data_IF_267657006811
#
_entry.id   IF_267657006811
#
_cell.length_a   1.000
_cell.length_b   1.000
_cell.length_c   1.000
_cell.angle_alpha   90.00
_cell.angle_beta   90.00
_cell.angle_gamma   90.00
#
_symmetry.space_group_name_H-M   'P 1'
#
loop_
_entity.id
_entity.type
_entity.pdbx_description
1 polymer ?
#
# COMPACT_ATOMS: atom_id res chain seq x y z
N UNK A 1 4.33 -10.27 12.41
CA UNK A 1 3.03 -10.52 11.31
C UNK A 1 2.52 -12.00 11.43
N UNK A 2 1.10 -12.29 11.51
CA UNK A 2 1.01 -13.84 10.67
C UNK A 2 1.17 -14.30 9.69
N UNK A 3 1.59 -15.64 9.28
CA UNK A 3 2.16 -15.99 8.54
C UNK A 3 1.07 -16.22 7.11
N UNK A 4 -0.49 -16.18 7.58
CA UNK A 4 -1.60 -16.30 6.81
C UNK A 4 -1.64 -14.17 6.10
N UNK A 5 -0.86 -13.43 6.68
CA UNK A 5 -0.96 -11.76 6.66
C UNK A 5 -0.16 -11.56 4.99
N UNK A 6 -0.90 -10.24 4.32
CA UNK A 6 -0.29 -9.93 3.89
C UNK A 6 0.38 -8.76 3.89
N UNK A 7 1.66 -8.06 3.25
CA UNK A 7 1.93 -7.13 2.95
C UNK A 7 1.41 -6.26 2.13
N UNK A 8 0.65 -5.05 2.34
CA UNK A 8 -0.02 -3.99 1.82
C UNK A 8 1.20 -3.01 0.82
N UNK A 9 0.94 -2.94 -0.43
CA UNK A 9 1.45 -1.94 -1.20
C UNK A 9 0.39 -0.50 -1.64
N UNK A 10 0.74 0.59 -1.15
CA UNK A 10 -0.27 1.59 -1.96
C UNK A 10 0.84 3.09 -2.32
N UNK A 11 0.62 3.56 -3.53
CA UNK A 11 1.49 4.67 -3.75
C UNK A 11 0.30 5.80 -3.94
N UNK A 12 0.99 6.55 -3.27
CA UNK A 12 -0.09 7.76 -2.46
C UNK A 12 0.67 9.30 -3.19
N UNK A 13 0.21 10.42 -3.93
CA UNK A 13 0.47 11.53 -3.55
C UNK A 13 0.53 11.57 -5.52
N UNK A 14 1.03 12.53 -5.98
CA UNK A 14 1.38 12.62 -7.47
C UNK A 14 2.41 11.54 -8.13
N UNK A 15 2.21 11.11 -9.35
CA UNK A 15 2.98 10.37 -10.22
C UNK A 15 4.39 10.64 -10.35
N UNK A 16 5.59 9.76 -9.41
CA UNK A 16 7.01 10.21 -9.79
C UNK A 16 7.61 9.14 -10.22
N UNK A 17 8.59 9.54 -11.20
CA UNK A 17 9.39 8.40 -11.75
C UNK A 17 9.84 7.71 -10.32
N UNK A 18 10.15 6.44 -10.88
CA UNK A 18 10.35 5.43 -9.68
C UNK A 18 9.92 5.00 -8.85
N UNK A 19 8.61 5.07 -9.00
CA UNK A 19 7.10 4.70 -7.75
C UNK A 19 7.28 2.82 -8.36
N UNK A 20 6.83 2.70 -9.74
CA UNK A 20 7.43 1.07 -9.93
C UNK A 20 8.32 0.72 -9.72
N UNK A 21 9.43 1.56 -9.79
CA UNK A 21 10.97 0.38 -9.26
C UNK A 21 10.72 0.13 -7.56
N UNK A 22 10.13 0.84 -7.13
CA UNK A 22 10.47 1.20 -5.90
C UNK A 22 8.73 0.00 -5.34
N UNK A 23 7.75 -0.41 -5.94
CA UNK A 23 6.92 -1.10 -6.03
C UNK A 23 7.48 -2.82 -6.34
N UNK A 24 8.49 -2.80 -7.29
CA UNK A 24 8.62 -3.97 -7.28
C UNK A 24 9.87 -4.33 -6.89
N UNK A 25 10.97 -3.48 -6.27
CA UNK A 25 11.42 -3.99 -5.38
C UNK A 25 10.92 -4.17 -3.95
N UNK A 26 10.06 -3.84 -3.45
CA UNK A 26 9.17 -4.07 -2.27
C UNK A 26 8.41 -5.15 -2.60
N UNK A 27 7.91 -5.48 -3.49
CA UNK A 27 7.16 -6.80 -3.73
C UNK A 27 8.32 -7.97 -3.85
N UNK A 28 9.37 -7.86 -5.01
CA UNK A 28 10.47 -9.22 -4.34
C UNK A 28 11.24 -9.39 -3.29
N UNK A 29 11.36 -8.45 -3.03
CA UNK A 29 12.41 -8.54 -1.29
C UNK A 29 11.63 -8.95 -0.64
N UNK A 30 9.79 -8.55 -0.50
CA UNK A 30 9.19 -9.23 0.64
C UNK A 30 8.59 -10.78 0.08
N UNK A 31 8.79 -11.06 -1.26
CA UNK A 31 8.42 -12.88 -1.81
C UNK A 31 9.91 -13.69 -1.09
N UNK A 32 10.52 -12.84 -1.55
CA UNK A 32 11.90 -13.83 -1.16
C UNK A 32 11.96 -13.86 0.46
N UNK A 33 11.66 -13.35 1.47
CA UNK A 33 12.17 -13.31 2.41
C UNK A 33 10.54 -14.47 3.10
N UNK A 34 9.36 -14.45 2.28
CA UNK A 34 8.49 -15.68 2.54
C UNK A 34 7.17 -14.72 2.55
N UNK A 35 6.85 -13.79 2.53
CA UNK A 35 5.79 -12.85 2.68
C UNK A 35 4.66 -12.86 1.58
N UNK A 36 3.34 -12.80 1.51
CA UNK A 36 2.71 -12.94 0.27
C UNK A 36 2.51 -11.05 0.21
N UNK A 37 2.27 -10.55 -0.60
CA UNK A 37 1.97 -9.37 -1.30
C UNK A 37 0.81 -9.20 -1.77
N UNK A 38 0.09 -7.71 -1.24
CA UNK A 38 -1.69 -7.16 -2.06
C UNK A 38 -0.83 -5.87 -2.45
N UNK A 39 -1.22 -5.36 -3.81
CA UNK A 39 -1.26 -4.38 -4.39
C UNK A 39 -2.24 -3.27 -3.80
N UNK A 40 -2.75 -2.21 -3.17
CA UNK A 40 -3.73 -1.35 -3.33
C UNK A 40 -3.65 -0.40 -4.59
N UNK A 41 -4.30 -0.74 -5.21
CA UNK A 41 -5.12 0.44 -5.91
C UNK A 41 -5.61 1.88 -5.69
N UNK A 42 -5.07 3.10 -6.48
CA UNK A 42 -5.67 4.11 -5.50
C UNK A 42 -5.40 4.78 -4.50
N UNK A 43 -4.23 4.32 -4.21
CA UNK A 43 -3.85 4.69 -2.44
C UNK A 43 -4.38 4.33 -1.28
N UNK A 44 -5.17 5.40 -0.70
CA UNK A 44 -5.89 5.36 0.60
C UNK A 44 -6.99 5.34 0.45
N UNK A 45 -7.62 6.07 -1.22
CA UNK A 45 -9.02 5.38 -1.31
C UNK A 45 -9.52 4.20 -1.49
N UNK A 46 -8.64 2.86 -2.22
CA UNK A 46 -8.33 1.99 -2.69
C UNK A 46 -8.09 1.30 -1.63
N UNK A 47 -7.37 1.60 -0.71
CA UNK A 47 -7.31 0.86 0.99
C UNK A 47 -8.65 1.06 1.64
N UNK A 48 -9.56 1.37 1.59
CA UNK A 48 -10.77 1.98 1.93
C UNK A 48 -11.57 1.24 1.49
N UNK A 49 -12.14 1.30 -0.14
CA UNK A 49 -12.84 0.53 -0.67
C UNK A 49 -12.30 -0.94 -0.65
N UNK A 50 -11.29 -1.13 -0.35
CA UNK A 50 -10.96 -2.60 -0.69
C UNK A 50 -10.17 -3.30 -2.29
N UNK A 51 -9.88 -2.38 -2.58
CA UNK A 51 -9.50 -2.48 -4.38
C UNK A 51 -7.60 -2.83 -4.40
N UNK A 52 -7.94 -3.93 -4.21
CA UNK A 52 -6.50 -4.28 -4.08
C UNK A 52 -6.65 -6.27 -4.61
N UNK A 53 -5.33 -6.33 -4.97
CA UNK A 53 -5.06 -7.83 -5.39
C UNK A 53 -3.54 -8.54 -4.84
N UNK A 54 -3.55 -9.46 -5.02
CA UNK A 54 -2.23 -10.17 -4.10
C UNK A 54 -1.09 -9.97 -6.18
N UNK A 55 -0.08 -9.75 -5.54
CA UNK A 55 1.11 -9.24 -6.65
C UNK A 55 1.90 -10.32 -6.40
N UNK A 56 2.64 -11.22 -7.58
CA UNK A 56 3.52 -12.26 -7.83
C UNK A 56 4.65 -11.09 -8.32
N UNK A 57 6.16 -12.11 -7.96
CA UNK A 57 7.41 -11.56 -8.95
C UNK A 57 6.58 -11.29 -10.57
N UNK A 58 5.99 -12.06 -10.91
CA UNK A 58 5.41 -11.87 -12.51
C UNK A 58 4.74 -10.80 -12.98
N UNK A 59 4.51 -10.31 -11.95
CA UNK A 59 3.38 -9.21 -11.77
C UNK A 59 4.14 -7.81 -12.14
N UNK A 60 5.11 -7.69 -11.17
CA UNK A 60 6.15 -6.93 -11.12
C UNK A 60 7.31 -6.67 -11.98
N UNK A 61 7.89 -7.85 -12.69
CA UNK A 61 9.07 -8.37 -13.55
C UNK A 61 9.18 -7.18 -14.50
N UNK A 62 7.93 -6.44 -15.15
CA UNK A 62 8.54 -5.90 -16.20
C UNK A 62 8.32 -4.66 -16.21
N UNK A 63 7.83 -3.78 -15.00
CA UNK A 63 7.19 -2.48 -14.58
C UNK A 63 8.08 -1.15 -14.59
N UNK A 64 9.39 -1.62 -14.65
CA UNK A 64 9.70 -0.56 -14.36
C UNK A 64 10.17 0.73 -15.73
N UNK A 65 10.06 0.14 -16.86
CA UNK A 65 9.93 0.63 -17.87
C UNK A 65 8.86 1.76 -18.36
N UNK A 66 7.38 1.24 -17.18
CA UNK A 66 6.70 1.34 -17.39
C UNK A 66 6.48 3.37 -17.08
N UNK A 67 6.07 4.17 -16.92
CA UNK A 67 5.79 5.42 -16.63
C UNK A 67 4.99 5.50 -15.18
N UNK A 68 5.30 6.36 -14.11
CA UNK A 68 4.40 6.34 -13.32
C UNK A 68 3.99 5.05 -11.93
N UNK A 69 3.00 5.13 -11.88
CA UNK A 69 2.91 3.82 -10.66
C UNK A 69 1.52 3.01 -11.24
N UNK A 70 1.75 1.39 -11.44
CA UNK A 70 0.62 0.70 -11.76
C UNK A 70 -0.07 0.34 -10.97
N UNK A 71 -0.43 0.86 -9.37
CA UNK A 71 -1.23 0.75 -8.78
C UNK A 71 -1.85 1.91 -8.60
N UNK A 72 -1.33 3.20 -9.70
CA UNK A 72 -2.27 4.17 -9.20
C UNK A 72 -2.08 5.32 -8.23
N UNK A 73 -2.50 6.44 -8.30
CA UNK A 73 -2.82 6.73 -6.81
C UNK A 73 -4.34 7.68 -6.89
N UNK A 74 -5.04 8.17 -5.82
CA UNK A 74 -5.71 8.73 -5.97
C UNK A 74 -5.67 9.68 -4.85
N UNK A 75 -6.52 10.98 -4.65
CA UNK A 75 -6.44 12.03 -3.56
C UNK A 75 -8.01 11.12 -2.63
N UNK A 76 -7.53 11.16 -1.76
CA UNK A 76 -8.92 10.43 -0.36
C UNK A 76 -8.41 11.68 0.70
N UNK A 77 -9.96 12.48 0.41
CA UNK A 77 -10.15 12.64 1.68
C UNK A 77 -10.70 12.04 2.96
N UNK A 78 -11.25 11.38 2.74
CA UNK A 78 -12.20 10.01 3.75
C UNK A 78 -11.06 9.70 4.52
N UNK A 79 -9.12 9.31 4.20
CA UNK A 79 -8.21 9.53 4.95
C UNK A 79 -7.59 9.97 5.84
N UNK A 80 -8.43 11.43 5.51
CA UNK A 80 -7.89 12.80 6.64
C UNK A 80 -8.73 12.68 7.46
N UNK A 81 -9.91 11.96 7.80
CA UNK A 81 -10.81 11.89 8.76
C UNK A 81 -10.71 11.00 9.13
N UNK A 82 -10.97 10.46 10.87
CA UNK A 82 -10.79 9.32 11.76
C UNK A 82 -12.32 8.46 11.53
N UNK A 83 -13.12 8.89 10.79
CA UNK A 83 -14.03 7.57 10.57
C UNK A 83 -13.59 6.53 8.98
N UNK A 84 -12.57 7.53 8.16
CA UNK A 84 -12.31 6.91 7.13
C UNK A 84 -10.90 6.14 7.09
N UNK A 85 -10.10 6.63 8.29
CA UNK A 85 -9.33 5.94 8.83
C UNK A 85 -9.72 3.94 9.32
N UNK A 86 -10.91 4.33 9.99
CA UNK A 86 -11.35 3.79 11.19
C UNK A 86 -12.04 2.54 9.94
N UNK A 87 -12.48 3.09 8.89
CA UNK A 87 -13.00 1.92 7.50
C UNK A 87 -11.69 1.23 6.70
N UNK A 88 -10.59 2.24 6.51
CA UNK A 88 -9.53 1.46 6.36
C UNK A 88 -8.67 0.88 6.90
N UNK A 89 -8.86 0.55 8.37
CA UNK A 89 -8.51 -0.88 8.80
C UNK A 89 -9.57 -1.85 9.07
N UNK A 90 -10.37 -1.36 9.15
CA UNK A 90 -12.03 -2.03 9.02
C UNK A 90 -11.51 -3.39 7.49
N UNK A 91 -10.99 -3.07 6.60
CA UNK A 91 -10.63 -3.30 5.44
C UNK A 91 -9.25 -4.08 5.31
N UNK A 92 -8.41 -3.57 6.10
CA UNK A 92 -6.94 -4.48 6.12
C UNK A 92 -7.39 -5.62 7.08
N UNK A 93 -8.21 -5.47 8.02
CA UNK A 93 -8.42 -6.58 8.60
C UNK A 93 -9.15 -7.50 8.08
N UNK A 94 -10.55 -7.34 7.06
CA UNK A 94 -10.99 -7.95 6.36
C UNK A 94 -10.18 -9.08 5.25
N UNK A 95 -8.96 -8.00 4.54
CA UNK A 95 -8.37 -8.18 3.53
C UNK A 95 -6.95 -8.99 3.81
N UNK A 96 -6.96 -9.14 5.40
CA UNK A 96 -5.60 -9.85 6.09
C UNK A 96 -4.15 -9.01 5.58
N UNK A 97 -3.83 -7.97 5.58
CA UNK A 97 -3.20 -7.06 5.17
C UNK A 97 -2.56 -6.62 6.49
N UNK A 98 -1.26 -7.40 7.26
CA UNK A 98 -0.85 -7.18 9.01
C UNK A 98 0.10 -6.13 8.76
N UNK A 99 0.21 -5.55 7.77
CA UNK A 99 1.09 -4.38 7.26
C UNK A 99 1.32 -3.63 6.12
N UNK A 100 1.74 -2.04 5.96
CA UNK A 100 1.77 -1.39 4.78
C UNK A 100 2.95 -0.71 4.75
N UNK A 101 2.71 -0.58 3.42
CA UNK A 101 3.95 -0.25 2.80
C UNK A 101 3.94 1.30 1.62
N UNK A 102 3.83 2.30 1.89
CA UNK A 102 3.08 3.67 1.70
C UNK A 102 4.32 4.14 0.94
N UNK A 103 4.02 4.30 -0.44
CA UNK A 103 4.92 4.65 -1.52
C UNK A 103 4.60 6.34 -1.50
N UNK A 104 5.29 7.28 -1.29
CA UNK A 104 4.64 8.74 -1.58
C UNK A 104 5.11 9.87 -0.88
N UNK A 105 4.77 10.91 -1.26
CA UNK A 105 5.79 12.20 -0.25
C UNK A 105 5.36 12.40 1.11
N UNK A 106 5.91 13.78 1.53
CA UNK A 106 5.10 13.86 2.92
C UNK A 106 3.95 13.78 3.49
N UNK A 107 2.74 14.30 2.81
CA UNK A 107 1.65 13.76 3.16
C UNK A 107 1.37 12.39 3.25
N UNK A 108 1.57 12.29 2.54
CA UNK A 108 1.15 10.63 2.68
C UNK A 108 1.58 10.03 3.68
N UNK A 109 3.11 9.86 4.02
CA UNK A 109 4.13 9.26 5.42
C UNK A 109 3.23 10.00 6.35
N UNK A 110 3.03 11.57 6.75
CA UNK A 110 2.24 11.94 7.56
C UNK A 110 0.63 10.94 7.99
N UNK A 111 0.13 10.66 7.14
CA UNK A 111 -0.95 10.00 6.81
C UNK A 111 -0.55 8.69 7.67
N UNK A 112 0.03 7.73 6.90
CA UNK A 112 0.59 6.72 7.36
C UNK A 112 0.73 6.24 9.08
N UNK A 113 1.62 7.87 9.32
CA UNK A 113 1.77 8.21 10.67
C UNK A 113 1.07 8.10 11.46
N UNK A 114 -0.04 8.75 11.35
CA UNK A 114 -1.39 9.05 12.07
C UNK A 114 -2.29 7.78 12.26
N UNK A 115 -2.45 7.25 11.25
CA UNK A 115 -3.06 5.52 11.21
C UNK A 115 -1.99 4.45 11.74
N UNK A 116 -0.94 4.72 12.17
CA UNK A 116 -0.43 4.01 13.21
C UNK A 116 -0.39 4.36 14.53
N UNK A 117 -0.21 5.27 14.47
CA UNK A 117 -0.93 6.06 15.97
C UNK A 117 -1.90 5.31 16.65
N UNK A 118 -3.26 5.68 15.45
CA UNK A 118 -4.46 5.26 15.91
C UNK A 118 -4.90 3.82 16.10
N UNK A 119 -4.18 2.78 15.15
CA UNK A 119 -4.52 1.23 15.02
C UNK A 119 -3.43 0.85 15.25
N UNK A 120 -3.52 -0.87 15.55
CA UNK A 120 -2.29 -1.57 15.52
C UNK A 120 -1.49 -2.51 14.37
N UNK A 121 -1.26 -1.15 13.30
CA UNK A 121 -0.99 -1.64 11.92
C UNK A 121 0.30 -0.69 11.88
N UNK A 122 1.40 -2.04 11.54
CA UNK A 122 2.93 -1.26 10.75
C UNK A 122 3.03 -0.53 9.66
N UNK A 123 3.39 0.35 9.67
CA UNK A 123 3.27 1.45 8.66
C UNK A 123 4.83 1.75 8.41
N UNK A 124 5.17 1.14 6.80
CA UNK A 124 6.44 2.00 6.31
C UNK A 124 6.49 2.72 5.33
N UNK A 125 7.53 3.68 5.24
CA UNK A 125 7.58 4.46 4.39
C UNK A 125 8.42 4.46 3.78
#
# INVERSE_FOLDING_TARGET
MKKDEYIGILTSGGDASGMNAAIRAVTRTAIFNGFKVKGIYRGYEGLIAGESRELTTEDVSSIIQRAGTILKTARSEAFTTPEGRREAYDTMRKEKIGALVVIGGDGSLTGARIFAEEYPVTCIG
#
